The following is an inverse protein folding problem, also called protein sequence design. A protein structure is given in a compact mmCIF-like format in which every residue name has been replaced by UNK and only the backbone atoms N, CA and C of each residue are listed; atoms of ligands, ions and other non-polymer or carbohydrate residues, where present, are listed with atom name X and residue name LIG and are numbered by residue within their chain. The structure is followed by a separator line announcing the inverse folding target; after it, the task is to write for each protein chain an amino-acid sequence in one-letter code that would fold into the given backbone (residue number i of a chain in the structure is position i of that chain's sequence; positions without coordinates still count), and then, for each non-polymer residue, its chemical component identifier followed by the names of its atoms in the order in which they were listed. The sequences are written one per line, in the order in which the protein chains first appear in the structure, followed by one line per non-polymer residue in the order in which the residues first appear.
data_IF_743611469641
#
_entry.id   IF_743611469641
#
_cell.length_a   1.000
_cell.length_b   1.000
_cell.length_c   1.000
_cell.angle_alpha   90.00
_cell.angle_beta   90.00
_cell.angle_gamma   90.00
#
_symmetry.space_group_name_H-M   'P 1'
#
loop_
_entity.id
_entity.type
_entity.pdbx_description
1 polymer ?
#
# COMPACT_ATOMS: atom_id res chain seq x y z
N UNK A 1 -2.42 -15.14 -12.09
CA UNK A 1 -1.59 -15.02 -10.88
C UNK A 1 -1.53 -14.03 -10.37
N UNK A 2 -2.18 -14.02 -8.72
CA UNK A 2 -2.21 -13.25 -7.89
C UNK A 2 -1.04 -13.10 -7.52
N UNK A 3 -0.16 -11.77 -7.03
CA UNK A 3 1.28 -11.52 -6.50
C UNK A 3 1.25 -11.33 -5.21
N UNK A 4 0.32 -10.87 -4.87
CA UNK A 4 -0.07 -10.53 -3.23
C UNK A 4 -1.47 -11.08 -2.31
N UNK A 5 -0.93 -11.26 -1.19
CA UNK A 5 -1.99 -11.39 -0.41
C UNK A 5 -1.98 -10.96 0.75
N UNK A 6 -3.40 -10.83 1.19
CA UNK A 6 -3.70 -9.75 2.33
C UNK A 6 -3.16 -10.93 3.77
N UNK A 7 -2.43 -9.73 4.41
CA UNK A 7 -1.69 -10.19 5.61
C UNK A 7 -3.33 -10.57 6.72
N UNK A 8 -3.61 -12.03 7.43
CA UNK A 8 -4.32 -12.35 8.16
C UNK A 8 -4.65 -11.04 9.28
N UNK A 9 -3.43 -10.60 9.68
CA UNK A 9 -3.18 -9.41 10.81
C UNK A 9 -4.09 -8.09 9.83
N UNK A 10 -3.99 -7.94 8.90
CA UNK A 10 -4.36 -6.48 8.42
C UNK A 10 -6.09 -6.56 8.54
N UNK A 11 -6.95 -5.21 8.93
CA UNK A 11 -7.59 -4.91 9.08
C UNK A 11 -8.65 -4.81 6.96
N UNK A 12 -9.32 -4.93 6.97
CA UNK A 12 -10.68 -4.87 5.55
C UNK A 12 -11.64 -4.08 5.68
N UNK A 13 -12.24 -4.21 4.48
CA UNK A 13 -13.50 -3.50 4.26
C UNK A 13 -13.66 -2.02 3.52
N UNK A 14 -14.57 -1.52 3.93
CA UNK A 14 -14.97 -0.02 3.18
C UNK A 14 -13.96 1.44 3.47
N UNK A 15 -13.52 0.71 5.10
CA UNK A 15 -12.28 2.06 5.91
C UNK A 15 -11.50 1.97 4.85
N UNK A 16 -10.62 1.22 3.84
CA UNK A 16 -9.55 1.07 3.84
C UNK A 16 -9.31 1.83 2.29
N UNK A 17 -8.58 2.84 2.02
CA UNK A 17 -8.48 3.66 1.07
C UNK A 17 -7.26 2.95 -0.37
N UNK A 18 -6.23 2.29 0.43
CA UNK A 18 -5.37 2.09 -0.75
C UNK A 18 -4.45 0.84 0.03
N UNK A 19 -3.77 -0.36 -0.07
CA UNK A 19 -3.02 -1.22 -0.08
C UNK A 19 -1.42 -1.20 -0.29
N UNK A 20 -0.97 -1.52 0.89
CA UNK A 20 0.70 -1.33 0.25
C UNK A 20 1.22 -2.81 0.95
N UNK A 21 2.81 -2.67 0.53
CA UNK A 21 3.54 -3.98 1.35
C UNK A 21 3.33 -3.52 3.01
N UNK A 22 3.08 -4.87 3.56
CA UNK A 22 3.14 -4.81 5.35
C UNK A 22 4.17 -5.92 6.05
N UNK A 23 4.61 -7.02 5.20
CA UNK A 23 5.83 -7.13 6.17
C UNK A 23 6.86 -7.06 5.13
N UNK A 24 8.06 -6.24 6.21
CA UNK A 24 9.19 -5.45 5.62
C UNK A 24 10.77 -5.93 6.57
N UNK A 25 11.53 -6.08 5.29
CA UNK A 25 12.72 -6.26 5.93
C UNK A 25 12.90 -4.72 6.69
N UNK A 26 13.52 -4.37 8.16
CA UNK A 26 14.01 -3.14 8.13
C UNK A 26 15.04 -3.36 9.23
N UNK A 27 16.36 -2.42 8.75
CA UNK A 27 17.30 -2.06 9.30
C UNK A 27 17.04 -0.76 10.09
N UNK A 28 17.68 -1.05 11.21
CA UNK A 28 17.88 0.37 11.85
C UNK A 28 19.04 0.09 13.11
N UNK A 29 18.68 1.01 13.62
CA UNK A 29 20.29 1.05 14.85
C UNK A 29 19.43 0.62 16.52
N UNK A 30 19.35 0.19 17.26
CA UNK A 30 19.02 -0.02 18.59
C UNK A 30 19.30 1.15 19.56
N UNK A 31 18.97 0.84 20.72
CA UNK A 31 19.24 2.41 21.71
C UNK A 31 20.66 2.32 21.99
N UNK A 32 21.67 0.84 21.34
CA UNK A 32 23.23 0.75 22.17
C UNK A 32 23.83 1.37 21.02
N UNK A 33 23.33 1.58 19.70
CA UNK A 33 23.93 1.85 18.40
C UNK A 33 23.88 0.39 17.91
N UNK A 34 23.19 -0.82 18.08
CA UNK A 34 23.61 -1.80 17.27
C UNK A 34 22.89 -1.96 16.14
N UNK A 35 23.70 -2.24 14.87
CA UNK A 35 22.95 -2.68 13.64
C UNK A 35 21.88 -3.59 14.12
N UNK A 36 20.81 -3.49 13.40
CA UNK A 36 19.59 -4.83 13.60
C UNK A 36 18.78 -4.91 12.47
N UNK A 37 19.12 -6.25 11.74
CA UNK A 37 17.98 -6.24 10.37
C UNK A 37 16.74 -7.01 10.73
N UNK A 38 15.86 -7.12 10.74
CA UNK A 38 14.55 -7.80 11.33
C UNK A 38 13.38 -7.55 10.25
N UNK A 39 12.51 -8.67 10.20
CA UNK A 39 11.32 -9.15 9.21
C UNK A 39 10.11 -8.47 10.40
N UNK A 40 9.92 -7.59 9.93
CA UNK A 40 8.92 -6.79 11.15
C UNK A 40 7.53 -6.58 10.08
N UNK A 41 6.33 -6.76 10.88
CA UNK A 41 5.29 -6.95 10.08
C UNK A 41 3.99 -5.90 10.84
N UNK A 42 3.10 -5.15 10.07
CA UNK A 42 2.18 -4.67 10.60
C UNK A 42 2.09 -3.42 9.06
N UNK A 43 0.57 -3.00 9.38
CA UNK A 43 -0.12 -1.73 8.69
C UNK A 43 0.56 -0.55 9.18
N UNK A 44 1.25 -0.40 9.80
CA UNK A 44 2.16 0.60 10.42
C UNK A 44 3.61 0.80 9.59
N UNK A 45 3.36 -0.14 8.66
CA UNK A 45 4.75 -0.26 8.04
C UNK A 45 4.24 0.07 6.46
N UNK A 46 3.05 -0.40 6.19
CA UNK A 46 2.27 -0.26 5.29
C UNK A 46 2.13 1.73 4.72
N UNK A 47 1.76 2.79 5.85
CA UNK A 47 1.42 3.74 5.67
C UNK A 47 2.88 4.43 5.52
N UNK A 48 4.25 4.05 6.08
CA UNK A 48 5.07 5.08 5.60
C UNK A 48 5.39 4.69 3.88
N UNK A 49 5.58 3.75 3.58
CA UNK A 49 5.51 3.24 2.09
C UNK A 49 4.66 3.90 1.13
N UNK A 50 3.32 4.12 1.51
CA UNK A 50 2.11 5.14 1.29
C UNK A 50 2.62 6.33 1.40
N UNK A 51 3.04 6.84 2.13
CA UNK A 51 3.17 8.29 2.08
C UNK A 51 5.02 8.72 1.66
N UNK A 52 6.02 7.83 0.99
CA UNK A 52 7.01 8.02 0.88
C UNK A 52 6.65 7.67 -0.90
N UNK A 53 5.66 7.28 -1.29
CA UNK A 53 5.41 7.08 -2.64
C UNK A 53 4.52 8.74 -2.74
N UNK A 54 3.55 8.91 -1.81
CA UNK A 54 2.78 10.12 -2.32
C UNK A 54 3.99 11.12 -2.36
N UNK A 55 4.89 11.41 -1.28
CA UNK A 55 6.14 12.27 -1.20
C UNK A 55 6.97 12.75 -2.52
N UNK A 56 7.15 11.27 -3.17
CA UNK A 56 7.97 11.55 -5.04
C UNK A 56 6.66 11.62 -5.82
N UNK A 57 5.65 11.56 -5.82
CA UNK A 57 4.60 12.25 -6.56
C UNK A 57 4.44 13.81 -6.51
N UNK A 58 4.17 14.06 -5.46
CA UNK A 58 4.30 15.35 -5.08
C UNK A 58 5.47 15.91 -5.63
N UNK A 59 6.89 15.70 -5.02
CA UNK A 59 7.66 16.04 -5.74
C UNK A 59 8.38 16.15 -6.99
N UNK A 60 7.43 15.85 -8.13
CA UNK A 60 8.01 15.12 -9.39
C UNK A 60 6.87 16.34 -10.30
N UNK A 61 5.20 16.77 -9.26
CA UNK A 61 4.43 17.51 -9.51
C UNK A 61 4.29 18.39 -9.02
N UNK A 62 5.25 19.66 -8.93
CA UNK A 62 5.56 20.71 -7.61
C UNK A 62 4.69 21.69 -8.55
N UNK A 63 3.81 22.03 -10.03
CA UNK A 63 2.88 22.80 -10.15
C UNK A 63 1.31 22.17 -9.96
N UNK A 64 1.22 20.86 -9.87
CA UNK A 64 -0.20 20.56 -9.12
C UNK A 64 -0.38 20.73 -7.98
N UNK A 65 -1.34 21.04 -7.19
CA UNK A 65 -1.90 21.55 -5.87
C UNK A 65 -2.73 20.11 -5.89
N UNK A 66 -1.84 19.21 -5.09
CA UNK A 66 -3.27 17.45 -4.62
C UNK A 66 -3.96 17.99 -3.27
N UNK A 67 -5.53 17.68 -3.23
CA UNK A 67 -5.74 17.49 -2.51
C UNK A 67 -6.11 15.85 -1.98
N UNK A 68 -6.30 15.63 -0.69
CA UNK A 68 -6.77 14.28 -0.74
C UNK A 68 -7.29 13.73 -2.09
N UNK A 69 -8.40 13.78 -2.50
CA UNK A 69 -9.54 13.15 -3.66
C UNK A 69 -8.55 13.33 -5.06
N UNK A 70 -8.35 14.54 -4.92
CA UNK A 70 -7.70 14.61 -6.30
C UNK A 70 -5.88 13.54 -6.47
N UNK A 71 -5.55 13.54 -5.24
CA UNK A 71 -4.24 12.22 -5.30
C UNK A 71 -4.89 11.19 -5.04
N UNK A 72 -5.55 10.63 -4.22
CA UNK A 72 -6.36 9.06 -4.34
C UNK A 72 -7.21 8.98 -6.20
N UNK A 73 -7.45 9.72 -6.41
CA UNK A 73 -7.71 10.00 -8.02
C UNK A 73 -6.68 9.43 -8.79
N UNK A 74 -5.72 10.21 -8.81
CA UNK A 74 -4.15 9.73 -9.25
C UNK A 74 -3.56 8.80 -8.73
N UNK A 75 -3.91 8.07 -7.87
CA UNK A 75 -3.11 7.05 -7.35
C UNK A 75 -3.85 6.16 -7.99
N UNK A 76 -5.18 6.07 -7.94
CA UNK A 76 -6.27 4.91 -8.68
C UNK A 76 -5.69 4.88 -9.87
N UNK A 77 -5.47 5.82 -10.89
CA UNK A 77 -4.92 5.67 -11.85
C UNK A 77 -3.87 5.22 -12.37
N UNK A 78 -2.92 5.83 -11.60
CA UNK A 78 -1.12 4.71 -11.84
C UNK A 78 -1.09 3.31 -11.08
N UNK A 79 -2.06 2.43 -9.93
CA UNK A 79 -1.95 1.90 -9.11
C UNK A 79 -2.46 0.46 -10.12
N UNK A 80 -1.91 -0.37 -9.14
CA UNK A 80 -2.47 -1.77 -9.45
C UNK A 80 -3.68 -2.63 -8.61
N UNK A 81 -4.59 -2.67 -9.76
CA UNK A 81 -6.02 -3.67 -9.11
C UNK A 81 -6.02 -4.58 -9.30
N UNK A 82 -6.98 -5.37 -8.38
CA UNK A 82 -7.15 -6.85 -8.59
C UNK A 82 -5.63 -7.68 -8.55
N UNK A 83 -4.73 -7.54 -8.51
CA UNK A 83 -3.78 -8.22 -7.53
C UNK A 83 -3.27 -8.92 -6.46
N UNK A 84 -4.42 -8.13 -5.11
CA UNK A 84 -4.06 -9.04 -3.92
C UNK A 84 -5.54 -9.95 -3.94
N UNK A 85 -4.71 -11.09 -3.58
CA UNK A 85 -5.76 -12.21 -2.73
C UNK A 85 -5.98 -12.42 -1.15
N UNK A 86 -7.56 -12.61 -1.05
CA UNK A 86 -7.72 -12.74 0.19
C UNK A 86 -8.45 -11.52 0.69
N UNK A 87 -9.00 -10.50 0.34
CA UNK A 87 -9.73 -9.56 0.34
C UNK A 87 -11.25 -10.23 0.56
N UNK A 88 -11.55 -10.60 -0.75
CA UNK A 88 -12.76 -11.02 -0.32
C UNK A 88 -12.94 -12.33 0.04
N UNK A 89 -12.35 -13.22 0.49
CA UNK A 89 -12.57 -14.15 1.64
C UNK A 89 -13.26 -14.28 2.41
N UNK A 90 -12.80 -12.85 3.38
CA UNK A 90 -13.23 -12.93 5.03
C UNK A 90 -14.29 -12.27 4.90
N UNK A 91 -15.28 -11.39 4.40
CA UNK A 91 -16.03 -10.90 4.34
C UNK A 91 -17.39 -11.28 3.92
N UNK A 92 -17.99 -12.34 4.31
CA UNK A 92 -18.66 -13.49 4.47
C UNK A 92 -19.84 -12.56 5.49
N UNK A 93 -19.28 -11.99 6.41
CA UNK A 93 -19.83 -11.73 7.57
C UNK A 93 -20.74 -9.83 7.20
N UNK A 94 -20.01 -9.30 5.74
CA UNK A 94 -20.12 -8.04 5.89
C UNK A 94 -21.12 -7.93 4.69
N UNK A 95 -21.21 -8.87 3.55
CA UNK A 95 -21.50 -8.90 2.41
C UNK A 95 -20.83 -9.25 1.05
N UNK A 96 -21.18 -9.61 0.12
CA UNK A 96 -20.01 -9.93 -1.04
C UNK A 96 -19.67 -8.27 -1.28
N UNK A 97 -17.98 -8.16 -1.32
CA UNK A 97 -17.57 -6.98 -1.94
C UNK A 97 -18.10 -6.97 -3.00
N UNK A 98 -18.68 -5.31 -3.58
CA UNK A 98 -18.92 -5.06 -4.53
C UNK A 98 -17.37 -4.99 -5.78
N UNK A 99 -17.61 -5.14 -6.99
CA UNK A 99 -16.56 -4.86 -8.06
C UNK A 99 -15.78 -3.58 -7.80
N UNK A 100 -16.28 -2.30 -7.17
CA UNK A 100 -16.19 -1.05 -6.90
C UNK A 100 -15.33 -1.50 -5.48
N UNK A 101 -15.17 -2.31 -4.71
CA UNK A 101 -14.17 -2.16 -3.36
C UNK A 101 -12.42 -2.47 -4.08
N UNK A 102 -12.47 -1.78 -5.11
CA UNK A 102 -11.27 -2.15 -5.86
C UNK A 102 -9.55 -2.24 -4.78
N UNK A 103 -9.31 -3.35 -4.89
CA UNK A 103 -7.58 -3.65 -4.53
C UNK A 103 -6.56 -2.98 -5.47
N UNK A 104 -6.58 -1.04 -4.74
CA UNK A 104 -5.76 -0.20 -5.09
C UNK A 104 -4.54 -0.61 -4.01
N UNK A 105 -3.57 -1.09 -5.00
CA UNK A 105 -2.35 -1.59 -5.01
C UNK A 105 -1.35 -0.15 -4.53
N UNK A 106 -0.37 0.56 -3.59
CA UNK A 106 0.51 1.31 -4.34
C UNK A 106 1.20 1.41 -5.60
N UNK A 107 1.25 2.23 -6.08
CA UNK A 107 2.65 2.47 -6.90
C UNK A 107 2.98 3.37 -7.35
N UNK A 108 4.25 3.76 -7.90
CA UNK A 108 4.73 5.39 -7.80
C UNK A 108 4.65 5.84 -9.84
N UNK A 109 3.62 4.77 -10.06
CA UNK A 109 3.77 4.57 -11.69
C UNK A 109 4.84 4.84 -12.66
N UNK A 110 5.99 4.07 -11.92
CA UNK A 110 7.46 3.99 -13.06
C UNK A 110 7.80 2.10 -12.82
N UNK A 111 7.33 1.71 -14.08
CA UNK A 111 8.09 0.56 -14.47
C UNK A 111 9.19 0.01 -15.08
N UNK A 112 9.77 0.94 -13.84
CA UNK A 112 11.79 0.57 -13.66
C UNK A 112 11.91 0.06 -13.02
N UNK A 113 12.27 -1.33 -13.74
CA UNK A 113 13.07 -2.64 -12.93
C UNK A 113 14.48 -2.45 -12.97
N UNK A 114 14.98 -2.00 -12.07
CA UNK A 114 16.65 -2.15 -11.65
C UNK A 114 17.16 -3.29 -12.01
N UNK A 115 17.80 -3.46 -13.26
CA UNK A 115 18.79 -5.15 -12.81
C UNK A 115 20.10 -5.30 -12.70
#
# INVERSE_FOLDING_TARGET
NNYFYRANWSNYGKGIDIWAPGCTLLSYQDEDFTDVNELVEGTSFSSPIVAGVIATILSENNDIIFTRDSMMDYLDKIGSHNIISGILEEEQDYGPPTEDEVSLFINNGKRVVYS
#
